data_IF_367826574543
#
_entry.id   IF_367826574543
#
_cell.length_a   1.000
_cell.length_b   1.000
_cell.length_c   1.000
_cell.angle_alpha   90.00
_cell.angle_beta   90.00
_cell.angle_gamma   90.00
#
_symmetry.space_group_name_H-M   'P 1'
#
loop_
_entity.id
_entity.type
_entity.pdbx_description
1 polymer ?
#
# COMPACT_ATOMS: atom_id res chain seq x y z
N UNK A 1 10.62 24.62 19.55
CA UNK A 1 10.11 23.41 19.90
C UNK A 1 11.48 22.57 18.40
N UNK A 2 11.95 21.73 18.63
CA UNK A 2 12.37 20.79 17.39
C UNK A 2 11.51 20.36 16.63
N UNK A 3 12.13 20.32 14.76
CA UNK A 3 10.72 19.68 14.24
C UNK A 3 10.69 17.96 14.39
N UNK A 4 11.99 17.50 15.04
CA UNK A 4 11.25 15.96 14.66
C UNK A 4 10.93 15.83 16.17
N UNK A 5 10.72 16.40 17.16
CA UNK A 5 9.52 16.43 18.36
C UNK A 5 8.62 16.57 18.05
N UNK A 6 8.02 17.92 17.09
CA UNK A 6 6.79 18.00 16.36
C UNK A 6 6.51 17.13 15.49
N UNK A 7 7.16 16.22 14.80
CA UNK A 7 7.12 14.84 13.67
C UNK A 7 6.72 13.96 14.34
N UNK A 8 7.08 13.39 15.88
CA UNK A 8 6.97 12.57 16.53
C UNK A 8 5.53 12.76 17.05
N UNK A 9 5.52 13.69 17.55
CA UNK A 9 3.69 13.97 18.44
C UNK A 9 2.86 14.33 17.09
N UNK A 10 2.94 15.15 16.13
CA UNK A 10 2.43 15.04 15.24
C UNK A 10 1.77 13.37 14.57
N UNK A 11 2.73 12.72 14.46
CA UNK A 11 2.46 11.35 13.77
C UNK A 11 1.39 10.47 14.91
N UNK A 12 2.02 10.46 16.01
CA UNK A 12 0.66 9.51 17.16
C UNK A 12 -0.23 10.40 17.59
N UNK A 13 -0.21 11.85 17.75
CA UNK A 13 -1.65 12.45 18.03
C UNK A 13 -2.54 12.66 16.89
N UNK A 14 -2.14 13.09 15.64
CA UNK A 14 -2.71 13.43 14.71
C UNK A 14 -3.17 12.28 13.64
N UNK A 15 -2.30 11.79 13.03
CA UNK A 15 -2.11 10.73 11.77
C UNK A 15 -2.72 9.41 12.62
N UNK A 16 -2.32 8.81 13.54
CA UNK A 16 -2.18 7.44 14.34
C UNK A 16 -3.73 7.38 14.42
N UNK A 17 -4.62 7.97 14.71
CA UNK A 17 -5.80 8.24 15.17
C UNK A 17 -6.77 8.64 13.96
N UNK A 18 -6.30 8.77 12.83
CA UNK A 18 -7.47 8.73 11.98
C UNK A 18 -6.85 7.82 10.54
N UNK A 19 -5.61 7.55 10.44
CA UNK A 19 -4.94 6.99 9.22
C UNK A 19 -5.60 5.55 9.55
N UNK A 20 -5.24 4.77 8.67
CA UNK A 20 -5.20 3.16 8.48
C UNK A 20 -3.66 2.99 9.08
N UNK A 21 -3.29 1.76 9.47
CA UNK A 21 -1.91 1.03 9.91
C UNK A 21 -0.86 1.39 8.90
N UNK A 22 -1.16 0.79 7.59
CA UNK A 22 -0.22 1.13 6.53
C UNK A 22 0.38 2.63 6.41
N UNK A 23 -0.71 3.00 6.15
CA UNK A 23 -0.50 4.95 5.79
C UNK A 23 0.35 5.59 7.23
N UNK A 24 0.16 5.01 8.43
CA UNK A 24 1.23 5.63 9.47
C UNK A 24 2.64 5.52 9.28
N UNK A 25 2.10 3.83 8.91
CA UNK A 25 3.73 3.33 9.15
C UNK A 25 4.32 3.76 8.45
N UNK A 26 3.86 4.21 6.71
CA UNK A 26 4.30 4.97 5.78
C UNK A 26 4.93 6.34 6.05
N UNK A 27 4.01 7.28 6.80
CA UNK A 27 4.17 8.32 6.92
C UNK A 27 5.40 7.99 8.23
N UNK A 28 5.45 7.54 9.30
CA UNK A 28 6.41 7.27 10.40
C UNK A 28 8.05 7.00 9.64
N UNK A 29 7.77 6.06 8.50
CA UNK A 29 9.46 5.56 7.52
C UNK A 29 10.03 6.59 6.90
N UNK A 30 8.95 7.33 6.25
CA UNK A 30 9.53 8.88 5.74
C UNK A 30 9.73 9.86 6.53
N UNK A 31 9.27 10.35 7.33
CA UNK A 31 9.66 11.08 8.35
C UNK A 31 11.01 10.55 9.25
N UNK A 32 11.60 9.42 9.70
CA UNK A 32 12.62 9.05 9.66
C UNK A 32 13.32 8.78 9.20
N UNK A 33 13.07 8.28 7.86
CA UNK A 33 14.34 8.04 6.58
C UNK A 33 14.99 9.27 6.33
N UNK A 34 14.03 10.37 6.12
CA UNK A 34 13.96 11.52 4.94
C UNK A 34 13.89 12.88 5.22
N UNK A 35 12.90 13.02 6.24
CA UNK A 35 12.89 14.47 6.66
C UNK A 35 13.27 14.60 8.02
N UNK A 36 13.72 13.59 9.39
CA UNK A 36 14.20 13.98 10.30
C UNK A 36 15.94 14.23 10.22
N UNK A 37 16.68 13.40 9.48
CA UNK A 37 17.92 13.42 9.65
C UNK A 37 18.45 14.52 9.00
N UNK A 38 17.56 15.24 7.86
CA UNK A 38 17.94 16.39 7.29
C UNK A 38 17.19 17.64 8.15
N UNK A 39 15.82 17.35 8.72
CA UNK A 39 15.43 18.87 9.06
C UNK A 39 15.26 19.11 11.06
N UNK A 40 15.46 17.71 11.44
CA UNK A 40 15.02 17.56 12.35
C UNK A 40 15.29 18.18 13.55
N UNK A 41 16.23 18.69 13.45
CA UNK A 41 16.97 19.38 14.51
C UNK A 41 16.64 20.84 14.11
N UNK A 42 16.21 21.26 13.39
CA UNK A 42 15.86 22.69 13.12
C UNK A 42 14.40 22.86 14.17
N UNK A 43 14.70 24.17 14.48
CA UNK A 43 13.56 24.94 14.85
C UNK A 43 12.39 24.78 14.45
N UNK A 44 10.93 24.41 14.37
CA UNK A 44 9.94 24.08 13.84
C UNK A 44 9.40 25.92 13.13
N UNK A 45 9.31 26.73 13.81
CA UNK A 45 9.03 28.37 13.60
C UNK A 45 9.73 28.99 12.62
N UNK A 46 11.35 28.23 12.50
CA UNK A 46 12.40 28.85 11.79
C UNK A 46 13.05 28.18 10.28
N UNK A 47 11.88 27.02 9.84
CA UNK A 47 11.90 25.95 8.60
C UNK A 47 11.43 27.37 7.72
N UNK A 48 12.52 27.36 6.68
CA UNK A 48 12.65 28.28 5.68
C UNK A 48 11.89 27.10 3.91
N UNK A 49 11.07 27.97 3.40
CA UNK A 49 11.30 27.34 1.95
C UNK A 49 11.97 26.89 1.79
N UNK A 50 13.49 27.82 1.70
CA UNK A 50 14.81 27.18 0.91
C UNK A 50 15.27 26.12 1.49
N UNK A 51 15.17 25.66 2.87
CA UNK A 51 15.57 24.40 3.50
C UNK A 51 14.44 23.58 3.40
N UNK A 52 13.20 23.45 2.91
CA UNK A 52 12.92 22.46 2.67
C UNK A 52 13.14 22.23 0.67
N UNK A 53 12.81 23.01 0.13
CA UNK A 53 13.63 23.04 -1.31
C UNK A 53 14.95 22.23 -1.06
N UNK A 54 15.77 22.67 -0.62
CA UNK A 54 17.13 21.94 -0.49
C UNK A 54 17.06 20.27 0.27
N UNK A 55 16.24 20.03 1.15
CA UNK A 55 16.19 18.79 1.45
C UNK A 55 15.04 18.20 -0.12
N UNK A 56 14.24 18.77 -0.71
CA UNK A 56 13.96 18.42 -2.07
C UNK A 56 15.10 17.42 -3.03
N UNK A 57 15.77 18.82 -3.40
CA UNK A 57 16.65 18.84 -4.56
C UNK A 57 18.11 17.59 -3.94
N UNK A 58 18.28 17.60 -2.67
CA UNK A 58 19.19 16.27 -2.36
C UNK A 58 18.14 14.71 -2.22
N UNK A 59 17.04 14.80 -2.31
CA UNK A 59 16.15 13.54 -2.71
C UNK A 59 16.39 13.12 -3.72
N UNK A 60 15.95 14.13 -4.95
CA UNK A 60 15.78 14.14 -6.00
C UNK A 60 17.72 13.48 -6.70
N UNK A 61 18.57 14.41 -6.40
CA UNK A 61 19.76 13.41 -6.34
C UNK A 61 20.65 12.20 -5.72
N UNK A 62 20.30 11.96 -4.39
CA UNK A 62 21.40 11.27 -3.77
C UNK A 62 20.04 10.58 -2.63
N UNK A 63 19.15 10.98 -2.71
CA UNK A 63 18.32 10.32 -1.55
C UNK A 63 18.14 8.85 -1.13
N UNK A 64 18.45 8.05 -2.22
CA UNK A 64 18.15 6.53 -1.82
C UNK A 64 19.55 6.16 -1.65
N UNK A 65 18.82 5.94 0.14
CA UNK A 65 20.27 5.22 0.66
C UNK A 65 20.30 3.50 0.50
N UNK A 66 20.02 3.00 -0.17
CA UNK A 66 20.76 1.73 -0.66
C UNK A 66 21.46 1.98 -2.29
N UNK A 67 20.99 2.97 -3.29
CA UNK A 67 21.93 2.86 -4.26
C UNK A 67 22.59 4.22 -4.48
N UNK A 68 22.97 5.08 -3.55
CA UNK A 68 23.49 6.43 -3.24
C UNK A 68 22.80 7.31 -4.83
N UNK A 69 21.74 7.19 -5.45
CA UNK A 69 20.79 7.43 -6.60
C UNK A 69 19.94 8.29 -5.66
N UNK A 70 19.33 9.40 -6.85
CA UNK A 70 18.05 10.33 -6.67
C UNK A 70 16.91 9.15 -6.39
N UNK A 71 15.47 9.14 -5.91
CA UNK A 71 14.36 8.59 -5.45
C UNK A 71 14.17 9.81 -6.84
N UNK A 72 12.18 8.87 -7.25
CA UNK A 72 11.56 9.46 -8.54
C UNK A 72 10.50 10.53 -8.00
N UNK A 73 10.59 11.24 -8.88
CA UNK A 73 9.32 12.51 -8.66
C UNK A 73 7.99 12.07 -7.90
N UNK A 74 7.34 11.06 -7.81
CA UNK A 74 6.08 10.12 -7.36
C UNK A 74 6.86 9.86 -5.69
N UNK A 75 7.57 9.80 -5.61
CA UNK A 75 8.22 9.21 -3.89
C UNK A 75 8.50 10.47 -3.33
N UNK A 76 9.44 11.37 -4.03
CA UNK A 76 9.51 13.34 -3.32
C UNK A 76 7.86 13.80 -3.15
N UNK A 77 7.30 13.40 -4.15
CA UNK A 77 6.01 14.36 -4.27
C UNK A 77 4.94 13.56 -2.89
N UNK A 78 5.68 12.77 -2.75
CA UNK A 78 4.66 11.61 -1.24
C UNK A 78 5.97 12.53 0.03
N UNK A 79 6.80 12.83 -0.24
CA UNK A 79 7.33 13.54 1.26
C UNK A 79 6.81 14.56 1.37
N UNK A 80 6.95 15.83 0.12
CA UNK A 80 6.51 16.73 0.33
C UNK A 80 5.13 16.98 0.81
N UNK A 81 4.08 16.00 0.71
CA UNK A 81 2.78 15.75 1.49
C UNK A 81 2.81 15.93 2.45
N UNK A 82 3.80 14.61 2.95
CA UNK A 82 3.92 14.61 4.29
C UNK A 82 3.94 15.76 5.72
N UNK A 83 5.50 16.34 4.98
CA UNK A 83 6.09 17.90 5.08
C UNK A 83 4.89 18.66 5.11
N UNK A 84 4.02 19.25 4.11
CA UNK A 84 3.06 20.39 4.19
C UNK A 84 1.78 19.47 4.81
N UNK A 85 1.16 18.34 5.00
CA UNK A 85 0.59 18.02 6.16
C UNK A 85 0.82 18.18 7.95
N UNK A 86 2.44 17.68 8.00
CA UNK A 86 2.78 18.45 9.27
C UNK A 86 3.04 20.14 9.36
N UNK A 87 3.43 20.28 8.73
CA UNK A 87 3.38 21.65 9.18
C UNK A 87 2.20 22.46 9.01
N UNK A 88 1.37 22.23 8.33
CA UNK A 88 -0.21 22.86 7.96
C UNK A 88 -0.99 22.83 9.20
N UNK A 89 -0.84 21.53 9.99
CA UNK A 89 -1.40 20.84 11.08
C UNK A 89 -0.61 21.87 12.59
N UNK A 90 0.75 21.93 12.68
CA UNK A 90 1.72 23.31 13.36
C UNK A 90 1.32 24.36 13.24
N UNK A 91 1.22 24.89 11.79
CA UNK A 91 0.38 26.73 11.58
C UNK A 91 -1.16 26.37 12.41
N UNK A 92 -1.61 26.11 12.12
CA UNK A 92 -2.89 25.67 12.40
C UNK A 92 -3.45 25.81 13.47
N UNK A 93 -2.52 25.14 14.75
CA UNK A 93 -2.59 25.39 15.95
C UNK A 93 -1.75 26.22 16.68
N UNK A 94 -0.57 27.33 15.74
CA UNK A 94 -0.06 28.25 16.39
C UNK A 94 1.07 27.72 16.30
N UNK A 95 1.63 26.50 16.50
CA UNK A 95 2.90 26.85 16.77
C UNK A 95 3.64 27.53 15.73
N UNK A 96 3.66 27.34 14.45
CA UNK A 96 3.98 28.08 13.56
C UNK A 96 3.31 29.30 13.29
N UNK A 97 4.15 30.96 12.88
CA UNK A 97 3.68 32.08 12.81
C UNK A 97 3.12 31.86 10.80
N UNK A 98 3.61 31.08 10.57
CA UNK A 98 3.68 31.15 8.73
C UNK A 98 3.39 29.53 8.14
N UNK A 99 2.55 29.41 7.26
CA UNK A 99 2.40 28.27 6.51
C UNK A 99 3.47 28.28 5.12
N UNK A 100 4.92 27.93 5.16
CA UNK A 100 6.12 28.18 4.60
C UNK A 100 5.81 27.19 3.31
N UNK A 101 5.05 25.94 3.62
CA UNK A 101 5.48 24.39 3.04
C UNK A 101 4.39 24.51 1.66
N UNK A 102 3.19 25.73 1.58
CA UNK A 102 2.64 25.67 0.22
C UNK A 102 3.67 25.97 -0.47
N UNK A 103 4.72 26.99 -0.55
CA UNK A 103 5.57 27.70 -1.08
C UNK A 103 6.73 26.86 -2.17
N UNK A 104 6.53 25.27 -1.79
CA UNK A 104 7.68 24.30 -2.25
C UNK A 104 7.28 23.99 -3.72
N UNK A 105 8.26 24.26 -4.63
CA UNK A 105 7.70 23.43 -6.24
C UNK A 105 8.12 21.95 -5.99
N UNK A 106 7.04 21.53 -6.47
CA UNK A 106 6.88 20.16 -6.63
C UNK A 106 7.64 19.68 -8.20
N UNK A 107 8.62 18.60 -7.60
CA UNK A 107 8.73 17.93 -9.47
C UNK A 107 7.89 17.39 -9.98
N UNK A 108 7.85 17.49 -11.48
CA UNK A 108 7.51 17.12 -12.49
C UNK A 108 7.18 15.46 -12.52
N UNK A 109 6.14 14.85 -12.75
CA UNK A 109 5.92 13.38 -12.55
C UNK A 109 5.96 13.15 -14.01
N UNK A 110 6.51 12.03 -14.75
CA UNK A 110 6.54 11.43 -15.86
C UNK A 110 5.78 10.41 -15.78
N UNK A 111 4.44 10.49 -16.84
CA UNK A 111 3.72 8.96 -17.00
C UNK A 111 4.14 8.00 -17.64
N UNK A 112 4.33 7.02 -16.76
CA UNK A 112 5.09 5.59 -17.48
C UNK A 112 4.07 4.78 -17.99
N UNK A 113 4.10 4.46 -19.75
CA UNK A 113 2.84 3.87 -19.98
C UNK A 113 2.95 2.44 -19.32
N UNK A 114 2.13 1.66 -19.00
CA UNK A 114 2.13 0.91 -18.61
C UNK A 114 1.53 -0.19 -19.35
N UNK A 115 2.93 -1.08 -19.51
CA UNK A 115 3.03 -2.78 -20.52
C UNK A 115 1.89 -3.59 -19.84
N UNK A 116 1.08 -3.64 -20.74
CA UNK A 116 0.09 -4.71 -20.91
C UNK A 116 0.39 -5.90 -21.51
N UNK A 117 -0.11 -7.03 -20.58
CA UNK A 117 0.11 -8.51 -21.71
C UNK A 117 -0.66 -8.64 -22.64
N UNK A 118 -0.14 -9.04 -23.87
CA UNK A 118 -0.80 -9.17 -25.30
C UNK A 118 -1.53 -10.49 -24.79
N UNK A 119 -3.03 -10.56 -25.75
CA UNK A 119 -3.53 -12.06 -25.46
C UNK A 119 -2.75 -13.42 -26.23
N UNK A 120 -1.80 -13.28 -26.84
CA UNK A 120 -0.89 -14.70 -27.33
C UNK A 120 0.10 -14.71 -25.81
N UNK A 121 0.18 -13.84 -24.84
CA UNK A 121 0.94 -13.87 -23.50
C UNK A 121 0.29 -14.04 -22.44
N UNK A 122 -0.65 -14.07 -22.33
CA UNK A 122 -1.80 -14.31 -21.67
C UNK A 122 -2.75 -15.56 -21.35
N UNK A 123 -2.32 -16.17 -22.92
CA UNK A 123 -2.76 -17.59 -23.38
C UNK A 123 -1.41 -18.76 -22.55
N UNK A 124 -0.58 -18.07 -22.98
CA UNK A 124 1.12 -19.07 -22.14
C UNK A 124 1.14 -19.14 -21.03
N UNK A 125 0.62 -17.78 -20.42
CA UNK A 125 0.09 -17.89 -18.89
C UNK A 125 -0.54 -18.61 -18.61
N UNK A 126 -2.06 -18.59 -19.02
CA UNK A 126 -2.98 -19.74 -19.12
C UNK A 126 -2.43 -21.18 -19.13
N UNK A 127 -1.51 -21.59 -19.71
CA UNK A 127 -1.16 -22.69 -20.56
C UNK A 127 -0.49 -23.39 -19.44
N UNK A 128 0.14 -22.10 -18.99
CA UNK A 128 1.30 -22.86 -17.96
C UNK A 128 0.31 -22.89 -16.62
N UNK A 129 0.04 -21.91 -16.07
CA UNK A 129 -0.61 -22.32 -15.34
C UNK A 129 -1.50 -23.91 -14.80
N UNK A 130 -2.42 -24.39 -16.35
CA UNK A 130 -3.32 -24.81 -16.07
C UNK A 130 -2.71 -26.30 -16.08
N UNK A 131 -1.30 -26.61 -16.41
CA UNK A 131 -0.24 -27.63 -16.70
C UNK A 131 0.03 -27.87 -15.63
N UNK A 132 0.42 -26.90 -14.67
CA UNK A 132 1.49 -26.75 -13.52
C UNK A 132 0.33 -27.71 -12.59
N UNK A 133 1.09 -28.41 -11.55
CA UNK A 133 0.52 -29.44 -10.54
C UNK A 133 0.37 -28.29 -9.19
N UNK A 134 0.71 -26.32 -9.56
CA UNK A 134 0.67 -26.03 -8.59
C UNK A 134 -0.45 -25.28 -8.46
N UNK A 135 -1.61 -25.66 -7.49
CA UNK A 135 -2.86 -24.76 -6.87
C UNK A 135 -2.76 -23.05 -6.62
N UNK A 136 -1.64 -22.79 -6.43
CA UNK A 136 -1.08 -21.27 -6.52
C UNK A 136 -1.26 -20.64 -7.27
N UNK A 137 -0.96 -21.60 -8.33
CA UNK A 137 -1.15 -20.48 -9.34
C UNK A 137 -2.51 -20.07 -9.95
N UNK A 138 -3.00 -20.62 -9.68
CA UNK A 138 -4.43 -20.25 -10.12
C UNK A 138 -5.32 -19.07 -9.74
N UNK A 139 -4.72 -18.11 -8.65
CA UNK A 139 -4.77 -17.03 -8.46
C UNK A 139 -4.60 -15.73 -9.63
N UNK A 140 -3.17 -16.29 -9.98
CA UNK A 140 -2.91 -15.33 -11.50
C UNK A 140 -3.81 -15.10 -12.28
N UNK A 141 -4.54 -16.38 -12.85
CA UNK A 141 -5.49 -16.62 -13.79
C UNK A 141 -6.53 -15.89 -13.55
N UNK A 142 -6.98 -16.50 -12.29
CA UNK A 142 -8.14 -15.55 -11.58
C UNK A 142 -7.81 -13.94 -11.77
N UNK A 143 -7.22 -13.38 -11.48
CA UNK A 143 -6.47 -12.08 -11.60
C UNK A 143 -6.64 -11.53 -12.82
N UNK A 144 -6.13 -12.55 -13.94
CA UNK A 144 -6.42 -11.88 -15.42
C UNK A 144 -7.95 -11.67 -15.54
N UNK A 145 -8.34 -12.53 -15.25
CA UNK A 145 -9.84 -12.57 -15.97
C UNK A 145 -10.99 -11.54 -15.32
N UNK A 146 -10.96 -11.87 -13.69
CA UNK A 146 -11.42 -11.06 -12.91
C UNK A 146 -10.90 -9.19 -12.80
N UNK A 147 -9.91 -8.70 -12.41
CA UNK A 147 -9.49 -7.67 -12.51
C UNK A 147 -9.13 -7.28 -11.13
N UNK A 148 -8.83 -8.41 -9.80
CA UNK A 148 -9.09 -8.34 -8.76
C UNK A 148 -7.28 -7.93 -8.31
N UNK A 149 -7.61 -6.79 -7.76
CA UNK A 149 -6.10 -6.68 -6.53
C UNK A 149 -5.79 -8.13 -6.11
N UNK A 150 -4.32 -7.46 -5.77
CA UNK A 150 -3.49 -9.02 -5.15
C UNK A 150 -4.10 -8.80 -3.65
N UNK A 151 -4.47 -7.72 -3.02
CA UNK A 151 -5.15 -7.56 -1.69
C UNK A 151 -6.55 -8.17 -1.22
N UNK A 152 -7.13 -8.06 -2.53
CA UNK A 152 -8.57 -8.81 -2.63
C UNK A 152 -8.16 -10.27 -2.85
N UNK A 153 -7.53 -10.36 -4.08
CA UNK A 153 -7.40 -11.80 -4.01
C UNK A 153 -6.71 -12.73 -2.64
N UNK A 154 -6.39 -12.49 -2.07
CA UNK A 154 -5.44 -12.64 -0.62
C UNK A 154 -6.53 -13.08 0.35
N UNK A 155 -7.49 -12.14 0.29
CA UNK A 155 -8.69 -12.28 1.21
C UNK A 155 -10.09 -12.59 0.94
N UNK A 156 -9.84 -13.16 -0.28
CA UNK A 156 -10.63 -14.27 -1.05
C UNK A 156 -10.79 -15.50 -0.06
N UNK A 157 -12.50 -16.46 0.46
CA UNK A 157 -12.73 -17.23 0.53
C UNK A 157 -13.51 -17.77 -0.20
N UNK A 158 -14.06 -18.71 0.27
CA UNK A 158 -14.91 -20.00 -0.79
C UNK A 158 -16.75 -19.48 -0.73
N UNK A 159 -16.79 -18.64 0.55
CA UNK A 159 -17.90 -18.27 0.92
C UNK A 159 -18.12 -16.80 -0.27
N UNK A 160 -17.05 -16.49 -0.71
CA UNK A 160 -17.37 -15.16 -1.55
C UNK A 160 -17.40 -15.49 -2.78
N UNK A 161 -17.73 -16.85 -3.20
CA UNK A 161 -17.93 -17.55 -4.76
C UNK A 161 -19.78 -17.91 -4.74
N UNK A 162 -20.41 -17.82 -5.33
CA UNK A 162 -21.60 -18.24 -5.73
C UNK A 162 -21.45 -19.06 -6.83
N UNK A 163 -20.88 -20.64 -7.00
CA UNK A 163 -20.87 -21.30 -8.33
C UNK A 163 -22.02 -21.80 -8.63
N UNK A 164 -22.81 -21.57 -8.18
CA UNK A 164 -24.77 -21.55 -8.84
C UNK A 164 -24.90 -21.01 -9.93
N UNK A 165 -24.46 -19.21 -9.61
CA UNK A 165 -24.31 -18.27 -10.45
C UNK A 165 -23.54 -17.64 -11.46
N UNK A 166 -22.30 -18.48 -10.71
CA UNK A 166 -21.06 -18.29 -11.20
C UNK A 166 -21.02 -16.50 -10.50
N UNK A 167 -20.88 -15.85 -10.14
CA UNK A 167 -20.15 -14.80 -9.44
C UNK A 167 -19.80 -14.68 -7.93
N UNK A 168 -18.78 -13.93 -8.04
CA UNK A 168 -17.65 -13.32 -7.23
C UNK A 168 -17.83 -12.14 -6.50
N UNK A 169 -17.84 -12.45 -5.13
CA UNK A 169 -18.14 -11.27 -3.88
C UNK A 169 -17.03 -10.26 -3.83
N UNK A 170 -16.56 -9.19 -3.79
CA UNK A 170 -15.24 -8.61 -3.07
C UNK A 170 -15.50 -7.60 -2.43
N UNK A 171 -15.21 -7.70 -1.20
CA UNK A 171 -16.21 -7.05 0.20
C UNK A 171 -14.88 -7.20 0.89
N UNK A 172 -13.31 -7.76 0.74
CA UNK A 172 -12.53 -7.68 1.27
C UNK A 172 -11.51 -7.20 0.72
N UNK A 173 -9.78 -6.77 1.81
CA UNK A 173 -8.55 -6.75 1.50
C UNK A 173 -7.82 -7.41 2.55
N UNK A 174 -6.66 -7.76 1.84
CA UNK A 174 -5.83 -8.68 2.43
C UNK A 174 -4.36 -7.84 2.37
N UNK A 175 -3.83 -7.49 3.91
CA UNK A 175 -2.88 -6.93 3.40
C UNK A 175 -1.38 -7.49 4.60
N UNK A 176 -0.24 -6.63 4.65
CA UNK A 176 1.03 -7.48 5.79
C UNK A 176 0.72 -6.24 6.24
N UNK A 177 0.73 -5.95 7.87
CA UNK A 177 1.24 -5.30 9.07
C UNK A 177 2.31 -5.43 9.74
N UNK A 178 2.31 -4.06 10.72
CA UNK A 178 3.20 -4.89 11.73
C UNK A 178 2.49 -4.00 13.25
N UNK A 179 2.87 -4.98 13.95
CA UNK A 179 2.00 -4.64 15.26
C UNK A 179 2.78 -4.00 16.25
N UNK A 180 4.10 -3.94 15.68
CA UNK A 180 5.34 -3.45 16.70
C UNK A 180 6.33 -4.61 17.34
N UNK A 181 5.84 -5.81 16.98
CA UNK A 181 7.02 -6.84 17.33
C UNK A 181 6.52 -7.98 16.16
N UNK A 182 5.59 -8.38 15.61
CA UNK A 182 5.34 -9.36 14.46
C UNK A 182 5.13 -8.77 13.62
N UNK A 183 5.00 -9.61 12.18
CA UNK A 183 3.90 -9.26 10.93
C UNK A 183 2.91 -9.88 11.30
N UNK A 184 2.25 -9.13 10.69
CA UNK A 184 0.80 -9.70 11.04
C UNK A 184 -0.02 -9.69 9.85
N UNK A 185 -1.10 -10.42 9.35
CA UNK A 185 -1.72 -10.12 8.51
C UNK A 185 -3.02 -9.53 8.52
N UNK A 186 -3.54 -8.36 7.85
CA UNK A 186 -4.78 -7.62 8.35
C UNK A 186 -5.72 -7.93 7.34
N UNK A 187 -7.19 -8.45 7.70
CA UNK A 187 -8.10 -8.56 6.70
C UNK A 187 -8.75 -7.23 6.97
N UNK A 188 -9.28 -6.41 5.98
CA UNK A 188 -9.84 -5.08 6.28
C UNK A 188 -11.13 -4.67 5.02
N UNK A 189 -11.74 -3.96 5.39
CA UNK A 189 -12.78 -3.87 4.44
C UNK A 189 -11.93 -2.34 3.54
N UNK A 190 -12.78 -2.66 2.17
CA UNK A 190 -12.06 -1.85 1.03
C UNK A 190 -11.70 -0.43 1.27
N UNK A 191 -11.03 0.41 1.05
CA UNK A 191 -10.53 1.74 0.90
C UNK A 191 -11.96 2.97 0.69
N UNK A 192 -13.01 2.58 -0.28
CA UNK A 192 -14.39 2.79 -0.38
C UNK A 192 -14.97 2.17 -0.72
N UNK A 193 -16.19 2.58 -0.70
CA UNK A 193 -17.75 1.50 -0.86
C UNK A 193 -17.70 1.18 -2.06
N UNK A 194 -17.36 1.92 -3.23
CA UNK A 194 -17.40 1.56 -4.90
C UNK A 194 -16.27 0.50 -4.98
N UNK A 195 -15.58 0.18 -3.81
CA UNK A 195 -14.90 -0.93 -4.00
C UNK A 195 -15.53 -2.47 -3.59
N UNK A 196 -16.20 -2.35 -2.92
CA UNK A 196 -17.60 -3.72 -3.05
C UNK A 196 -18.27 -3.55 -4.18
N UNK A 197 -17.69 -5.06 -4.80
CA UNK A 197 -18.38 -5.12 -6.05
C UNK A 197 -18.99 -6.93 -5.95
N UNK A 198 -19.35 -7.11 -7.38
CA UNK A 198 -20.07 -8.28 -7.86
C UNK A 198 -19.09 -9.04 -9.36
N UNK A 199 -18.49 -9.71 -9.25
CA UNK A 199 -17.45 -9.82 -10.42
C UNK A 199 -18.28 -11.19 -10.88
N UNK A 200 -18.88 -11.09 -11.89
CA UNK A 200 -19.34 -12.42 -13.02
C UNK A 200 -18.00 -12.98 -13.19
N UNK A 201 -17.78 -14.54 -13.29
CA UNK A 201 -16.99 -15.14 -13.26
C UNK A 201 -17.23 -15.77 -14.84
N UNK A 202 -15.94 -15.80 -15.66
CA UNK A 202 -15.94 -16.54 -17.10
C UNK A 202 -16.41 -18.34 -16.56
N UNK A 203 -17.05 -18.58 -17.85
CA UNK A 203 -17.21 -19.56 -17.84
C UNK A 203 -16.30 -20.89 -17.77
N UNK A 204 -15.09 -20.33 -18.47
CA UNK A 204 -13.64 -20.91 -18.53
C UNK A 204 -13.03 -21.15 -17.47
N UNK A 205 -13.12 -20.76 -15.83
CA UNK A 205 -13.19 -21.00 -15.01
C UNK A 205 -13.84 -21.93 -13.70
N UNK A 206 -14.90 -21.75 -14.12
CA UNK A 206 -16.04 -22.00 -13.45
C UNK A 206 -15.62 -23.58 -13.20
N UNK A 207 -15.85 -24.75 -13.92
CA UNK A 207 -16.17 -26.20 -13.51
C UNK A 207 -14.77 -26.70 -13.35
N UNK A 208 -13.81 -26.85 -13.40
CA UNK A 208 -12.68 -28.36 -13.02
C UNK A 208 -11.49 -28.35 -12.65
N UNK A 209 -10.99 -26.66 -12.24
CA UNK A 209 -9.72 -25.83 -11.45
C UNK A 209 -10.28 -25.58 -10.35
N UNK A 210 -11.02 -24.92 -9.88
CA UNK A 210 -12.01 -24.42 -8.35
C UNK A 210 -12.80 -25.80 -8.24
N UNK A 211 -13.25 -26.81 -8.81
CA UNK A 211 -13.43 -28.29 -8.16
C UNK A 211 -12.26 -28.75 -7.36
N UNK A 212 -11.24 -28.65 -8.22
CA UNK A 212 -10.15 -29.33 -7.60
C UNK A 212 -9.69 -28.71 -6.61
N UNK A 213 -9.35 -27.80 -6.04
CA UNK A 213 -9.24 -26.63 -5.07
C UNK A 213 -10.14 -27.13 -3.93
N UNK A 214 -11.62 -27.51 -3.95
CA UNK A 214 -12.77 -27.88 -2.91
C UNK A 214 -12.38 -29.06 -2.50
N UNK A 215 -12.21 -29.58 -3.19
CA UNK A 215 -11.69 -31.33 -2.79
C UNK A 215 -10.75 -31.26 -1.68
N UNK A 216 -9.03 -30.37 -1.51
CA UNK A 216 -8.33 -30.40 -0.55
C UNK A 216 -8.93 -29.57 1.04
N UNK A 217 -8.77 -30.64 1.74
CA UNK A 217 -9.38 -30.22 3.34
C UNK A 217 -8.94 -28.66 3.48
N UNK A 218 -10.14 -27.61 4.15
CA UNK A 218 -9.53 -25.99 4.17
C UNK A 218 -8.47 -26.52 5.04
N UNK A 219 -7.42 -26.32 4.81
CA UNK A 219 -6.35 -25.86 5.12
C UNK A 219 -6.52 -24.05 5.48
N UNK A 220 -6.91 -23.55 6.67
CA UNK A 220 -6.68 -22.20 6.83
C UNK A 220 -6.15 -20.95 5.69
N UNK A 221 -6.90 -20.15 5.28
CA UNK A 221 -7.18 -19.29 4.28
C UNK A 221 -5.82 -19.68 3.48
N UNK A 222 -5.54 -18.97 2.02
CA UNK A 222 -4.28 -19.38 1.12
C UNK A 222 -3.14 -18.78 1.66
N UNK A 223 -2.60 -19.47 2.51
CA UNK A 223 -1.49 -19.32 3.76
C UNK A 223 -0.18 -19.22 2.78
N UNK A 224 0.66 -18.38 2.29
CA UNK A 224 2.19 -18.46 1.67
C UNK A 224 2.64 -18.60 3.00
N UNK A 225 3.28 -19.65 3.26
CA UNK A 225 4.24 -20.35 4.22
C UNK A 225 5.26 -19.24 4.50
N UNK A 226 4.79 -18.38 5.36
CA UNK A 226 5.75 -17.21 6.34
C UNK A 226 6.29 -18.43 7.73
N UNK A 227 7.44 -18.76 7.71
CA UNK A 227 7.61 -19.27 8.87
C UNK A 227 8.04 -18.26 10.22
N UNK A 228 6.51 -18.02 10.18
CA UNK A 228 6.29 -17.11 11.86
C UNK A 228 4.74 -16.94 12.23
N UNK A 229 4.73 -16.92 13.54
CA UNK A 229 3.69 -17.21 14.18
C UNK A 229 2.29 -16.33 13.21
N UNK A 230 1.41 -16.64 12.87
CA UNK A 230 0.24 -15.16 12.26
C UNK A 230 -0.90 -15.14 13.47
N UNK A 231 -0.76 -13.96 14.15
CA UNK A 231 -2.18 -13.81 14.58
C UNK A 231 -3.39 -13.05 13.91
N UNK A 232 -4.01 -13.28 13.54
CA UNK A 232 -5.31 -12.69 12.70
C UNK A 232 -5.76 -11.63 13.63
N UNK A 233 -5.77 -10.41 13.52
CA UNK A 233 -6.56 -9.95 14.09
C UNK A 233 -7.54 -9.42 13.04
N UNK A 234 -8.81 -9.35 13.48
CA UNK A 234 -10.20 -9.11 13.13
C UNK A 234 -10.79 -7.51 13.42
N UNK A 235 -10.52 -6.48 12.64
CA UNK A 235 -11.29 -5.54 13.07
C UNK A 235 -12.55 -5.34 12.26
N UNK A 236 -13.39 -4.50 13.23
CA UNK A 236 -14.69 -4.53 12.94
C UNK A 236 -15.16 -3.31 12.60
#
# INVERSE_FOLDING_TARGET
>A
MKYKTWLLDWLENYVKPSAKIRTYERYYGICALHIIPSLGEYNLAEISVIDLQKLITALLTCGNHKTGKGMSANFVNTVISVIQNSLKTAHLIGLTPEYVANKIKRPKTVEKQVDCFTYQEQKKIEQYVLHSAKDKLFGVVLCLYTGLRIGELLALTWKDIDFGKGLLFVSKTCHDGNDGQNHIRIIDSPKTVHSRRVIPLPKQILPAQLMAISLSPPHSAMTVPSNSTVSVMVNG
#
